data_IF_126395125921
#
_entry.id   IF_126395125921
#
_cell.length_a   1.000
_cell.length_b   1.000
_cell.length_c   1.000
_cell.angle_alpha   90.00
_cell.angle_beta   90.00
_cell.angle_gamma   90.00
#
_symmetry.space_group_name_H-M   'P 1'
#
loop_
_entity.id
_entity.type
_entity.pdbx_description
1 polymer ?
#
# COMPACT_ATOMS: atom_id res chain seq x y z
N UNK A 1 -24.44 7.65 -17.93
CA UNK A 1 -23.58 6.83 -17.01
C UNK A 1 -22.52 7.17 -16.93
N UNK A 2 -22.19 7.95 -15.86
CA UNK A 2 -20.10 8.60 -15.73
C UNK A 2 -19.91 7.11 -15.29
N UNK A 3 -19.09 6.31 -15.89
CA UNK A 3 -18.08 5.58 -15.16
C UNK A 3 -17.31 5.53 -14.53
N UNK A 4 -17.39 5.61 -13.02
CA UNK A 4 -15.90 5.90 -12.37
C UNK A 4 -14.77 5.47 -12.55
N UNK A 5 -13.99 5.71 -13.57
CA UNK A 5 -12.83 5.17 -13.98
C UNK A 5 -12.12 4.54 -12.71
N UNK A 6 -12.03 2.77 -12.43
CA UNK A 6 -11.65 2.27 -11.54
C UNK A 6 -9.96 2.46 -11.08
N UNK A 7 -9.46 3.56 -11.11
CA UNK A 7 -8.36 4.23 -10.62
C UNK A 7 -8.19 4.93 -9.26
N UNK A 8 -8.66 4.85 -8.24
CA UNK A 8 -8.55 5.49 -7.13
C UNK A 8 -7.31 6.14 -7.16
N UNK A 9 -6.92 6.84 -6.92
CA UNK A 9 -5.64 7.10 -6.25
C UNK A 9 -5.61 7.68 -4.45
N UNK A 10 -5.17 7.03 -4.18
CA UNK A 10 -4.92 7.10 -2.58
C UNK A 10 -3.80 8.19 -2.05
N UNK A 11 -4.32 9.03 -1.09
CA UNK A 11 -2.89 9.99 -0.33
C UNK A 11 -2.42 9.05 0.46
N UNK A 12 -1.09 8.93 1.30
CA UNK A 12 -0.46 8.14 2.90
C UNK A 12 -1.59 7.73 3.88
N UNK A 13 -1.97 9.24 3.90
CA UNK A 13 -3.33 8.90 5.01
C UNK A 13 -4.34 8.44 4.61
N UNK A 14 -4.89 8.13 3.46
CA UNK A 14 -6.03 7.52 3.14
C UNK A 14 -5.51 5.82 3.31
N UNK A 15 -4.38 5.73 3.15
CA UNK A 15 -3.63 4.01 2.83
C UNK A 15 -3.28 4.01 4.74
N UNK A 16 -2.94 5.14 5.22
CA UNK A 16 -2.79 4.46 7.08
C UNK A 16 -4.04 4.28 7.46
N UNK A 17 -4.94 5.21 6.89
CA UNK A 17 -6.56 5.06 8.02
C UNK A 17 -6.95 3.42 7.10
N UNK A 18 -6.62 3.31 6.14
CA UNK A 18 -7.43 2.00 5.23
C UNK A 18 -6.43 0.73 6.05
N UNK A 19 -5.21 0.78 6.69
CA UNK A 19 -4.50 -0.33 7.27
C UNK A 19 -4.53 0.00 8.75
N UNK A 20 -5.43 1.01 9.31
CA UNK A 20 -5.08 1.13 10.25
C UNK A 20 -3.60 1.32 11.00
N UNK A 21 -2.67 2.00 10.27
CA UNK A 21 -1.66 2.36 10.67
C UNK A 21 -1.45 4.07 10.84
N UNK A 22 -0.34 4.86 11.28
CA UNK A 22 0.24 5.63 10.95
C UNK A 22 0.94 6.27 10.04
N UNK A 23 0.67 7.41 8.98
CA UNK A 23 1.22 7.51 7.69
C UNK A 23 2.25 7.46 7.64
N UNK A 24 3.02 8.09 9.34
CA UNK A 24 4.52 7.55 8.74
C UNK A 24 5.19 6.03 9.22
N UNK A 25 4.77 5.14 9.41
CA UNK A 25 4.45 3.74 9.19
C UNK A 25 4.36 3.47 7.70
N UNK A 26 3.35 3.89 7.06
CA UNK A 26 3.37 3.57 5.51
C UNK A 26 4.32 3.82 4.70
N UNK A 27 5.35 5.10 4.93
CA UNK A 27 6.46 5.63 4.36
C UNK A 27 7.74 4.66 5.09
N UNK A 28 7.10 3.92 6.09
CA UNK A 28 8.52 3.14 6.91
C UNK A 28 8.51 2.02 6.05
N UNK A 29 7.11 1.29 5.37
CA UNK A 29 6.81 0.57 5.06
C UNK A 29 7.46 0.13 3.42
N UNK A 30 7.34 1.34 2.96
CA UNK A 30 7.71 1.68 1.42
C UNK A 30 9.38 1.78 1.55
N UNK A 31 9.88 2.42 2.22
CA UNK A 31 11.38 2.10 2.64
C UNK A 31 11.51 0.67 2.61
N UNK A 32 11.10 0.02 3.57
CA UNK A 32 11.73 -1.39 3.39
C UNK A 32 10.99 -2.03 2.64
N UNK A 33 10.55 -1.86 1.43
CA UNK A 33 10.14 -2.90 0.65
C UNK A 33 9.12 -3.46 0.64
N UNK A 34 8.04 -3.17 1.81
CA UNK A 34 7.07 -3.86 2.22
C UNK A 34 5.52 -3.18 2.13
N UNK A 35 5.92 -2.23 1.30
CA UNK A 35 4.59 -1.32 0.77
C UNK A 35 4.88 -1.24 -0.86
N UNK A 36 3.58 -1.35 -2.04
CA UNK A 36 4.20 -0.26 -3.34
C UNK A 36 4.40 0.48 -3.21
N UNK A 37 5.30 0.79 -4.53
CA UNK A 37 6.18 2.32 -4.30
C UNK A 37 5.05 3.01 -4.76
N UNK A 38 4.66 4.37 -4.14
CA UNK A 38 3.36 5.05 -4.49
C UNK A 38 4.01 5.76 -6.53
N UNK A 39 3.27 6.27 -6.70
CA UNK A 39 3.07 7.05 -7.80
C UNK A 39 3.39 8.81 -7.31
N UNK A 40 4.93 9.16 -7.98
CA UNK A 40 4.87 10.20 -7.83
C UNK A 40 4.02 11.09 -8.95
N UNK A 41 3.18 11.97 -8.75
CA UNK A 41 2.34 12.72 -9.56
C UNK A 41 2.94 14.00 -9.95
N UNK A 42 3.77 14.66 -8.31
CA UNK A 42 4.50 15.89 -9.02
C UNK A 42 5.08 16.22 -7.54
N UNK A 43 6.14 17.16 -7.63
CA UNK A 43 7.18 16.99 -6.27
C UNK A 43 7.05 16.94 -5.01
N UNK A 44 5.77 17.36 -4.31
CA UNK A 44 5.47 16.33 -2.86
C UNK A 44 3.95 15.36 -3.28
N UNK A 45 3.78 15.43 -4.32
CA UNK A 45 2.44 14.37 -4.34
C UNK A 45 2.61 13.19 -4.92
N UNK A 46 2.98 12.33 -3.71
CA UNK A 46 2.72 10.66 -4.18
C UNK A 46 1.16 10.62 -4.14
N UNK A 47 1.32 9.33 -4.81
CA UNK A 47 -0.29 8.44 -4.31
C UNK A 47 -0.21 6.70 -4.74
N UNK A 48 -0.99 5.96 -4.33
CA UNK A 48 -1.30 5.00 -4.55
C UNK A 48 -2.57 4.10 -5.06
N UNK A 49 -2.50 3.48 -6.38
CA UNK A 49 -3.68 3.10 -7.06
C UNK A 49 -4.26 2.08 -6.17
N UNK A 50 -5.44 2.49 -5.57
CA UNK A 50 -6.16 1.06 -4.45
C UNK A 50 -5.92 0.14 -5.09
N UNK A 51 -5.84 -0.46 -5.98
CA UNK A 51 -5.91 -1.77 -7.33
C UNK A 51 -4.65 -2.33 -6.55
N UNK A 52 -3.26 -1.30 -6.88
CA UNK A 52 -1.81 -2.47 -6.14
C UNK A 52 -1.86 -2.98 -5.08
N UNK A 53 -2.38 -1.38 -3.90
CA UNK A 53 -2.78 -2.04 -2.83
C UNK A 53 -3.61 -3.63 -2.66
N UNK A 54 -4.69 -3.36 -2.96
CA UNK A 54 -5.55 -4.81 -2.57
C UNK A 54 -4.40 -5.65 -3.78
N UNK A 55 -3.86 -5.76 -4.56
CA UNK A 55 -2.84 -6.98 -4.97
C UNK A 55 -2.15 -7.57 -4.38
N UNK A 56 -1.41 -5.97 -3.57
CA UNK A 56 -0.22 -6.40 -2.50
C UNK A 56 -0.91 -6.85 -1.56
N UNK A 57 -2.18 -6.57 -0.64
CA UNK A 57 -2.92 -7.11 0.68
C UNK A 57 -3.13 -9.01 0.14
N UNK A 58 -3.57 -9.23 -1.04
CA UNK A 58 -3.64 -10.01 -1.19
C UNK A 58 -2.29 -11.23 -1.48
N UNK A 59 -1.38 -10.56 -2.07
CA UNK A 59 0.04 -11.81 -2.05
C UNK A 59 0.34 -11.50 -0.44
N UNK A 60 0.41 -10.66 0.34
CA UNK A 60 1.04 -11.12 2.00
C UNK A 60 0.31 -11.62 2.58
N UNK A 61 -1.09 -12.24 2.25
CA UNK A 61 -1.74 -13.50 2.82
C UNK A 61 -0.50 -14.76 2.74
N UNK A 62 0.00 -15.04 1.85
CA UNK A 62 0.44 -15.91 1.55
C UNK A 62 2.20 -16.05 2.30
N UNK A 63 2.59 -15.27 2.83
CA UNK A 63 4.09 -14.93 3.23
C UNK A 63 3.98 -15.69 4.78
N UNK A 64 3.07 -15.96 5.34
CA UNK A 64 2.84 -16.02 7.11
C UNK A 64 2.78 -17.44 7.40
N UNK A 65 3.51 -18.43 6.69
CA UNK A 65 3.57 -19.52 6.91
C UNK A 65 5.13 -20.38 6.75
N UNK A 66 6.43 -19.36 7.05
CA UNK A 66 7.28 -20.25 6.94
C UNK A 66 8.70 -19.34 8.14
N UNK A 67 7.86 -18.28 8.73
CA UNK A 67 8.87 -17.93 10.36
C UNK A 67 8.97 -18.60 11.37
N UNK A 68 8.34 -19.74 11.61
CA UNK A 68 8.24 -20.31 13.09
C UNK A 68 9.20 -21.85 12.93
N UNK A 69 10.27 -21.80 12.04
CA UNK A 69 11.05 -23.19 12.77
C UNK A 69 12.66 -23.00 12.00
N UNK A 70 13.39 -22.43 13.17
CA UNK A 70 15.02 -22.61 13.34
C UNK A 70 15.42 -21.78 14.65
N UNK A 71 14.99 -23.09 15.52
CA UNK A 71 16.39 -24.25 16.50
C UNK A 71 17.09 -23.13 17.32
#
# INVERSE_FOLDING_TARGET
MNHPSKDKLLKAQEVAEWLGVSPSTVYRWVEKGNLPKPYVIGETATRWRTKDLIEWLGTKEREKNEQDSEQ
#
